data_IF_813075026006
#
_entry.id   IF_813075026006
#
_cell.length_a   1.000
_cell.length_b   1.000
_cell.length_c   1.000
_cell.angle_alpha   90.00
_cell.angle_beta   90.00
_cell.angle_gamma   90.00
#
_symmetry.space_group_name_H-M   'P 1'
#
loop_
_entity.id
_entity.type
_entity.pdbx_description
1 polymer ?
#
# COMPACT_ATOMS: atom_id res chain seq x y z
N UNK A 1 -36.08 -24.27 -27.90
CA UNK A 1 -35.98 -23.23 -26.75
C UNK A 1 -35.51 -23.43 -24.96
N UNK A 2 -34.69 -24.63 -25.02
CA UNK A 2 -34.33 -25.59 -23.91
C UNK A 2 -33.23 -25.57 -23.78
N UNK A 3 -31.68 -25.04 -24.14
CA UNK A 3 -30.13 -25.48 -24.25
C UNK A 3 -29.72 -24.71 -23.25
N UNK A 4 -30.51 -23.30 -22.64
CA UNK A 4 -29.80 -21.87 -22.52
C UNK A 4 -29.61 -22.00 -20.70
N UNK A 5 -29.95 -23.07 -19.85
CA UNK A 5 -30.25 -23.57 -18.58
C UNK A 5 -28.87 -23.98 -18.43
N UNK A 6 -28.39 -25.10 -19.06
CA UNK A 6 -26.81 -25.54 -18.66
C UNK A 6 -26.37 -24.79 -18.77
N UNK A 7 -26.08 -24.08 -19.83
CA UNK A 7 -25.30 -22.80 -20.07
C UNK A 7 -24.42 -22.27 -19.27
N UNK A 8 -25.89 -21.02 -18.65
CA UNK A 8 -25.67 -20.21 -17.53
C UNK A 8 -24.66 -21.27 -16.19
N UNK A 9 -25.33 -21.94 -16.13
CA UNK A 9 -25.34 -22.41 -14.50
C UNK A 9 -23.24 -23.15 -14.26
N UNK A 10 -23.09 -23.51 -16.00
CA UNK A 10 -21.59 -23.98 -15.92
C UNK A 10 -20.61 -22.68 -16.37
N UNK A 11 -21.14 -21.43 -16.70
CA UNK A 11 -20.59 -20.45 -16.76
C UNK A 11 -20.03 -19.60 -15.27
N UNK A 12 -21.40 -19.84 -14.22
CA UNK A 12 -21.70 -19.66 -13.22
C UNK A 12 -20.78 -20.28 -11.63
N UNK A 13 -20.92 -21.60 -12.38
CA UNK A 13 -19.92 -22.24 -11.34
C UNK A 13 -18.21 -22.56 -11.93
N UNK A 14 -17.79 -22.11 -12.92
CA UNK A 14 -16.49 -21.87 -13.56
C UNK A 14 -16.08 -20.54 -13.12
N UNK A 15 -17.11 -19.36 -13.21
CA UNK A 15 -16.47 -18.08 -12.80
C UNK A 15 -16.18 -18.09 -10.96
N UNK A 16 -16.98 -18.48 -10.24
CA UNK A 16 -17.01 -18.99 -8.63
C UNK A 16 -15.84 -20.00 -8.77
N UNK A 17 -15.53 -20.57 -9.47
CA UNK A 17 -14.28 -21.81 -9.01
C UNK A 17 -13.01 -20.57 -9.37
N UNK A 18 -12.70 -20.11 -10.55
CA UNK A 18 -12.07 -19.14 -11.06
C UNK A 18 -11.54 -18.41 -9.79
N UNK A 19 -12.84 -17.07 -9.21
CA UNK A 19 -12.63 -16.18 -8.58
C UNK A 19 -12.03 -16.60 -7.15
N UNK A 20 -12.15 -18.10 -6.75
CA UNK A 20 -11.63 -18.42 -5.47
C UNK A 20 -9.88 -19.00 -5.65
N UNK A 21 -9.42 -18.92 -7.15
CA UNK A 21 -7.85 -19.33 -7.37
C UNK A 21 -7.60 -17.60 -7.36
N UNK A 22 -8.10 -16.87 -7.36
CA UNK A 22 -7.48 -15.46 -7.33
C UNK A 22 -7.46 -14.96 -5.75
N UNK A 23 -6.79 -16.02 -4.90
CA UNK A 23 -6.74 -15.42 -3.25
C UNK A 23 -6.30 -13.93 -2.86
N UNK A 24 -6.81 -13.49 -2.34
CA UNK A 24 -6.77 -12.24 -1.16
C UNK A 24 -5.17 -11.17 -1.28
N UNK A 25 -4.54 -11.97 -1.81
CA UNK A 25 -3.16 -11.78 -2.19
C UNK A 25 -2.31 -12.59 -2.54
N UNK A 26 -2.80 -13.47 -3.95
CA UNK A 26 -2.61 -14.22 -4.96
C UNK A 26 -0.88 -13.91 -5.10
N UNK A 27 -0.24 -14.18 -5.24
CA UNK A 27 1.00 -14.25 -5.88
C UNK A 27 0.86 -13.61 -7.15
N UNK A 28 1.00 -12.49 -7.30
CA UNK A 28 0.29 -11.14 -7.82
C UNK A 28 1.13 -11.71 -9.08
N UNK A 29 1.00 -10.67 -10.40
CA UNK A 29 1.23 -10.37 -11.49
C UNK A 29 2.46 -8.72 -11.16
N UNK A 30 1.88 -8.34 -9.84
CA UNK A 30 2.95 -7.54 -9.26
C UNK A 30 3.40 -7.96 -8.22
N UNK A 31 5.06 -7.46 -8.05
CA UNK A 31 5.95 -7.20 -6.83
C UNK A 31 5.62 -7.52 -5.61
N UNK A 32 6.25 -8.21 -4.46
CA UNK A 32 4.82 -8.13 -3.20
C UNK A 32 5.64 -6.70 -2.31
N UNK A 33 4.33 -6.24 -1.71
CA UNK A 33 4.53 -5.14 -1.01
C UNK A 33 5.77 -4.40 -0.13
N UNK A 34 6.73 -5.36 0.23
CA UNK A 34 8.02 -5.41 0.99
C UNK A 34 7.58 -5.43 2.12
N UNK A 35 8.48 -5.81 3.02
CA UNK A 35 8.74 -5.81 4.42
C UNK A 35 7.57 -4.29 5.18
N UNK A 36 6.78 -4.61 6.31
CA UNK A 36 6.28 -3.54 7.22
C UNK A 36 6.97 -2.18 7.40
N UNK A 37 8.27 -2.69 7.17
CA UNK A 37 9.03 -1.15 7.77
C UNK A 37 9.35 -0.11 6.15
N UNK A 38 9.28 -1.22 5.14
CA UNK A 38 9.58 -0.78 3.51
C UNK A 38 8.29 0.12 3.56
N UNK A 39 7.20 -0.47 4.09
CA UNK A 39 6.01 0.63 3.74
C UNK A 39 5.38 1.47 4.72
N UNK A 40 5.94 1.21 5.45
CA UNK A 40 5.98 2.14 7.10
C UNK A 40 6.79 3.03 6.44
N UNK A 41 7.87 3.20 5.99
CA UNK A 41 8.77 4.29 5.38
C UNK A 41 8.23 4.95 4.32
N UNK A 42 7.71 3.94 2.88
CA UNK A 42 6.98 4.78 1.73
C UNK A 42 6.22 5.20 1.67
N UNK A 43 5.17 5.08 3.27
CA UNK A 43 4.21 6.11 3.52
C UNK A 43 4.78 7.40 4.00
N UNK A 44 5.67 7.38 5.00
CA UNK A 44 6.43 8.55 5.65
C UNK A 44 7.24 9.56 4.32
N UNK A 45 7.80 9.30 3.84
CA UNK A 45 8.70 9.84 2.53
C UNK A 45 7.65 10.71 1.59
N UNK A 46 6.55 9.86 1.29
CA UNK A 46 5.13 10.31 0.64
C UNK A 46 4.34 10.96 1.19
N UNK A 47 4.38 11.36 2.49
CA UNK A 47 3.14 12.40 3.15
C UNK A 47 3.19 13.72 2.80
N UNK A 48 2.21 14.03 2.04
CA UNK A 48 1.63 15.23 1.32
C UNK A 48 2.25 16.37 2.92
N UNK A 49 1.98 16.11 4.16
CA UNK A 49 2.83 17.28 4.96
C UNK A 49 4.14 17.33 5.11
N UNK A 50 4.17 18.99 5.44
CA UNK A 50 5.67 19.23 5.58
C UNK A 50 6.31 18.95 6.85
N UNK A 51 7.20 18.43 6.76
CA UNK A 51 8.23 18.67 8.06
C UNK A 51 8.88 19.50 8.96
N UNK A 52 9.09 19.42 10.06
CA UNK A 52 9.36 20.46 11.03
C UNK A 52 10.87 21.17 10.14
N UNK A 53 11.83 21.23 9.33
CA UNK A 53 12.81 21.47 8.91
C UNK A 53 12.33 22.12 7.44
N UNK A 54 11.20 22.12 6.76
CA UNK A 54 11.28 22.40 5.42
C UNK A 54 9.89 23.34 5.52
N UNK A 55 9.13 23.57 6.54
CA UNK A 55 7.98 24.79 7.11
C UNK A 55 7.78 24.53 8.23
N UNK A 56 7.56 25.73 8.97
CA UNK A 56 6.57 25.58 10.26
C UNK A 56 5.79 24.87 10.66
N UNK A 57 5.66 24.62 11.76
CA UNK A 57 4.71 23.61 11.91
C UNK A 57 3.52 24.28 11.96
N UNK A 58 2.16 23.60 11.27
CA UNK A 58 0.56 24.01 10.87
C UNK A 58 0.27 22.84 11.13
N UNK A 59 -0.66 22.93 13.05
CA UNK A 59 -1.72 21.95 13.40
C UNK A 59 -3.11 21.50 12.57
N UNK A 60 -3.30 23.07 12.14
CA UNK A 60 -4.59 22.74 11.44
C UNK A 60 -4.47 21.63 9.56
N UNK A 61 -3.68 21.48 9.45
CA UNK A 61 -3.38 20.65 8.02
C UNK A 61 -3.54 19.31 7.83
N UNK A 62 -2.75 18.79 9.87
CA UNK A 62 -2.86 17.63 9.22
C UNK A 62 -3.95 17.13 10.25
N UNK A 63 -3.90 15.49 10.17
CA UNK A 63 -4.93 15.04 11.16
C UNK A 63 -4.13 15.00 12.26
N UNK A 64 -5.26 15.08 13.28
CA UNK A 64 -4.64 14.79 14.82
C UNK A 64 -3.66 13.80 15.35
N UNK A 65 -3.88 12.51 14.58
CA UNK A 65 -3.43 11.02 14.81
C UNK A 65 -2.13 11.40 14.23
N UNK A 66 -1.67 12.17 13.13
CA UNK A 66 -0.64 12.16 13.06
C UNK A 66 0.36 13.39 12.73
N UNK A 67 0.34 14.44 13.71
CA UNK A 67 0.74 15.84 14.28
C UNK A 67 2.02 15.40 14.35
N UNK A 68 2.20 14.13 15.09
CA UNK A 68 3.99 13.74 15.34
C UNK A 68 4.33 13.47 14.40
N UNK A 69 5.68 13.97 13.75
CA UNK A 69 6.49 12.86 12.75
C UNK A 69 7.19 12.68 13.43
N UNK A 70 8.35 11.37 12.60
CA UNK A 70 9.51 11.09 13.24
C UNK A 70 10.39 11.92 13.89
N UNK A 71 11.33 11.82 14.38
CA UNK A 71 12.72 12.49 14.99
C UNK A 71 13.24 12.46 14.24
N UNK A 72 13.97 13.96 13.40
CA UNK A 72 15.11 13.49 12.55
C UNK A 72 16.18 12.45 12.85
N UNK A 73 16.84 11.89 13.86
CA UNK A 73 17.80 10.87 13.59
C UNK A 73 16.91 9.86 13.22
N UNK A 74 15.99 9.14 13.60
CA UNK A 74 15.35 8.02 12.71
C UNK A 74 14.70 8.48 11.58
N UNK A 75 14.49 9.51 10.67
CA UNK A 75 14.29 9.85 9.49
C UNK A 75 15.14 9.60 8.69
N UNK A 76 16.48 10.47 9.45
CA UNK A 76 17.55 10.22 8.43
C UNK A 76 18.05 9.32 7.74
N UNK A 77 18.03 8.14 8.53
CA UNK A 77 17.98 6.93 8.64
C UNK A 77 17.16 5.89 7.50
N UNK A 78 15.96 6.39 7.28
CA UNK A 78 14.78 5.52 6.74
C UNK A 78 15.42 5.01 5.34
N UNK A 79 15.59 5.87 4.46
CA UNK A 79 16.20 5.16 3.31
C UNK A 79 17.26 4.52 3.04
N UNK A 80 18.17 4.60 4.30
CA UNK A 80 19.62 3.57 3.85
C UNK A 80 18.84 2.36 4.51
N UNK A 81 18.41 2.50 5.60
CA UNK A 81 17.55 1.18 5.81
C UNK A 81 16.47 0.61 5.60
N UNK A 82 15.57 1.53 4.88
CA UNK A 82 14.41 0.69 4.51
C UNK A 82 13.85 1.01 2.95
N UNK A 83 14.63 1.98 2.69
CA UNK A 83 14.54 2.20 0.96
C UNK A 83 15.45 2.88 -0.07
N UNK A 84 17.20 2.11 -0.12
CA UNK A 84 18.13 1.76 -0.39
C UNK A 84 17.94 2.24 -1.90
N UNK A 85 17.14 1.97 -3.04
CA UNK A 85 16.41 2.17 -4.08
C UNK A 85 16.27 3.48 -4.18
N UNK A 86 16.15 4.55 -3.14
CA UNK A 86 15.69 5.49 -4.04
C UNK A 86 16.90 6.98 -3.79
N UNK A 87 18.05 6.32 -3.54
CA UNK A 87 19.32 7.04 -3.90
C UNK A 87 19.65 7.70 -2.62
N UNK A 88 20.99 8.33 -2.50
CA UNK A 88 21.15 9.31 -1.41
C UNK A 88 21.34 10.54 -2.17
#
# INVERSE_FOLDING_TARGET
MRHSLPITSAILLTATLLATLAGCRGQGLFPPAGTMNQQQANAIVHDPYCQNDIAPFEAASRPPSYQEPLPEPVRNRLIPDAMPWLGR
#
